data_IF_947957001431
#
_entry.id   IF_947957001431
#
_cell.length_a   1.000
_cell.length_b   1.000
_cell.length_c   1.000
_cell.angle_alpha   90.00
_cell.angle_beta   90.00
_cell.angle_gamma   90.00
#
_symmetry.space_group_name_H-M   'P 1'
#
loop_
_entity.id
_entity.type
_entity.pdbx_description
1 polymer ?
#
# COMPACT_ATOMS: atom_id res chain seq x y z
N UNK A 1 2.97 10.36 19.90
CA UNK A 1 1.37 10.46 21.00
C UNK A 1 1.06 8.95 19.69
N UNK A 2 0.88 8.39 20.01
CA UNK A 2 -0.71 7.23 19.73
C UNK A 2 -1.94 7.78 19.56
N UNK A 3 -2.38 7.79 18.43
CA UNK A 3 -4.49 8.10 18.86
C UNK A 3 -5.24 6.83 19.39
N UNK A 4 -4.46 5.46 19.52
CA UNK A 4 -5.26 4.55 19.90
C UNK A 4 -4.07 4.21 21.09
N UNK A 5 -4.59 3.16 22.38
CA UNK A 5 -3.54 2.03 22.91
C UNK A 5 -2.41 1.43 22.02
N UNK A 6 -1.64 1.49 23.23
CA UNK A 6 -0.55 0.68 21.92
C UNK A 6 -0.76 -0.61 21.66
N UNK A 7 -1.51 -1.49 22.80
CA UNK A 7 -2.00 -3.01 22.35
C UNK A 7 -2.86 -2.60 20.58
N UNK A 8 -3.79 -1.91 21.23
CA UNK A 8 -4.36 -1.88 19.31
C UNK A 8 -3.49 -0.79 19.01
N UNK A 9 -2.50 -0.02 18.27
CA UNK A 9 -1.60 0.37 17.60
C UNK A 9 -0.67 -1.06 16.68
N UNK A 10 -0.18 -1.67 18.24
CA UNK A 10 1.10 -2.49 17.74
C UNK A 10 0.93 -3.81 17.20
N UNK A 11 -0.64 -4.13 17.80
CA UNK A 11 -0.87 -5.73 18.19
C UNK A 11 -1.68 -5.96 17.33
N UNK A 12 -3.19 -5.69 18.32
CA UNK A 12 -4.20 -6.30 18.15
C UNK A 12 -4.84 -6.22 16.54
N UNK A 13 -5.10 -4.22 16.48
CA UNK A 13 -5.16 -3.75 14.66
C UNK A 13 -3.88 -3.95 13.77
N UNK A 14 -2.97 -3.81 14.05
CA UNK A 14 -1.93 -4.01 13.32
C UNK A 14 -1.50 -5.59 12.12
N UNK A 15 -1.90 -5.44 10.99
CA UNK A 15 -1.56 -6.23 10.13
C UNK A 15 -0.52 -7.15 10.16
N UNK A 16 0.17 -7.44 10.87
CA UNK A 16 1.12 -8.58 10.70
C UNK A 16 1.23 -9.49 10.18
N UNK A 17 2.26 -9.95 9.65
CA UNK A 17 2.39 -11.28 8.72
C UNK A 17 2.08 -12.50 9.71
N UNK A 18 1.51 -13.76 9.46
CA UNK A 18 1.52 -14.98 10.15
C UNK A 18 0.30 -15.02 10.84
N UNK A 19 0.27 -14.18 10.99
CA UNK A 19 -1.25 -14.04 12.17
C UNK A 19 -2.68 -13.71 11.48
N UNK A 20 -3.60 -14.35 11.88
CA UNK A 20 -5.05 -14.07 11.81
C UNK A 20 -5.40 -12.77 11.92
N UNK A 21 -5.80 -11.90 11.32
CA UNK A 21 -6.47 -10.16 11.47
C UNK A 21 -7.86 -9.80 11.42
N UNK A 22 -8.50 -9.30 11.74
CA UNK A 22 -9.78 -8.78 11.65
C UNK A 22 -9.67 -7.44 11.05
N UNK A 23 -10.59 -7.37 10.00
CA UNK A 23 -10.98 -6.20 8.78
C UNK A 23 -11.93 -5.94 8.33
N UNK A 24 -12.04 -4.78 7.52
CA UNK A 24 -13.17 -5.07 6.94
C UNK A 24 -12.49 -4.62 5.23
N UNK A 25 -12.85 -5.57 4.62
CA UNK A 25 -12.41 -5.55 3.37
C UNK A 25 -13.63 -4.95 2.51
N UNK A 26 -13.17 -4.32 1.26
CA UNK A 26 -13.80 -3.60 0.39
C UNK A 26 -13.31 -4.85 -0.98
N UNK A 27 -13.54 -4.68 -2.01
CA UNK A 27 -13.47 -5.95 -3.04
C UNK A 27 -14.27 -5.15 -4.20
N UNK A 28 -13.52 -4.76 -5.25
CA UNK A 28 -14.14 -4.48 -6.58
C UNK A 28 -13.23 -4.65 -7.63
N UNK A 29 -13.92 -4.46 -8.82
CA UNK A 29 -13.18 -5.02 -10.36
C UNK A 29 -12.66 -3.86 -11.08
N UNK A 30 -11.54 -4.25 -11.61
CA UNK A 30 -11.04 -3.44 -12.74
C UNK A 30 -10.84 -3.95 -13.80
N UNK A 31 -11.19 -2.85 -14.94
CA UNK A 31 -10.34 -3.56 -16.08
C UNK A 31 -9.08 -3.01 -15.97
N UNK A 32 -8.83 -3.85 -17.24
CA UNK A 32 -6.82 -3.70 -17.76
C UNK A 32 -6.52 -2.35 -17.54
N UNK A 33 -7.38 -1.62 -17.76
CA UNK A 33 -7.05 0.15 -18.29
C UNK A 33 -7.02 0.98 -17.30
N UNK A 34 -7.94 0.18 -15.84
CA UNK A 34 -7.98 1.09 -14.38
C UNK A 34 -9.02 1.46 -14.25
N UNK A 35 -10.29 1.20 -15.07
CA UNK A 35 -11.39 1.80 -15.12
C UNK A 35 -12.29 0.66 -14.29
N UNK A 36 -13.45 1.31 -13.36
CA UNK A 36 -14.22 0.26 -12.63
C UNK A 36 -14.90 -0.86 -13.78
N UNK A 37 -15.45 -1.74 -13.41
CA UNK A 37 -16.12 -2.61 -14.03
C UNK A 37 -17.64 -2.36 -13.31
N UNK A 38 -18.46 -1.60 -14.04
CA UNK A 38 -19.77 -1.00 -13.12
C UNK A 38 -20.62 -2.02 -13.16
N UNK A 39 -20.82 -3.72 -14.04
CA UNK A 39 -21.59 -4.39 -13.78
C UNK A 39 -20.85 -5.29 -12.44
N UNK A 40 -19.97 -5.30 -11.89
CA UNK A 40 -19.41 -6.01 -10.52
C UNK A 40 -19.79 -4.86 -9.69
N UNK A 41 -20.95 -5.05 -8.44
CA UNK A 41 -21.12 -4.27 -7.80
C UNK A 41 -19.88 -4.50 -6.13
N UNK A 42 -19.27 -3.02 -6.19
CA UNK A 42 -18.31 -3.54 -4.95
C UNK A 42 -18.81 -4.20 -3.59
N UNK A 43 -17.77 -5.46 -2.66
CA UNK A 43 -18.52 -5.88 -1.90
C UNK A 43 -17.91 -5.34 -0.57
N UNK A 44 -18.63 -5.46 0.32
CA UNK A 44 -18.07 -4.62 1.66
C UNK A 44 -18.54 -5.64 2.72
N UNK A 45 -17.55 -5.99 3.92
CA UNK A 45 -17.96 -7.44 4.37
C UNK A 45 -16.52 -7.01 5.89
N UNK A 46 -16.81 -7.43 7.18
CA UNK A 46 -16.04 -8.17 7.91
C UNK A 46 -15.23 -9.18 7.58
N UNK A 47 -14.03 -9.61 7.39
CA UNK A 47 -13.78 -10.75 7.09
C UNK A 47 -11.98 -11.02 7.94
N UNK A 48 -11.34 -12.04 8.03
CA UNK A 48 -10.18 -12.47 8.49
C UNK A 48 -9.19 -12.41 7.50
N UNK A 49 -8.26 -12.15 7.65
CA UNK A 49 -7.21 -12.14 6.95
C UNK A 49 -5.70 -12.68 7.15
N UNK A 50 -4.78 -13.72 6.61
CA UNK A 50 -3.71 -13.32 7.56
C UNK A 50 -2.33 -13.26 6.37
N UNK A 51 -1.45 -11.82 6.39
CA UNK A 51 -0.80 -11.12 5.59
C UNK A 51 0.47 -12.32 5.18
N UNK A 52 0.70 -12.45 4.23
CA UNK A 52 1.88 -13.58 3.26
C UNK A 52 3.12 -12.94 3.91
N UNK A 53 3.74 -11.20 3.68
CA UNK A 53 4.74 -10.72 3.95
C UNK A 53 4.48 -9.58 4.38
N UNK A 54 5.34 -8.93 5.01
CA UNK A 54 5.69 -7.55 5.37
C UNK A 54 6.83 -6.81 4.21
N UNK A 55 6.19 -5.68 3.23
CA UNK A 55 7.05 -5.19 2.50
C UNK A 55 7.57 -4.04 3.24
N UNK A 56 8.56 -3.08 2.58
CA UNK A 56 8.87 -1.47 2.91
C UNK A 56 8.66 -0.96 1.52
N UNK A 57 8.31 0.23 1.51
CA UNK A 57 8.65 0.94 -0.05
C UNK A 57 10.01 0.79 -0.89
N UNK A 58 11.11 1.05 -0.46
CA UNK A 58 12.42 0.49 -0.88
C UNK A 58 12.52 -1.11 -1.62
N UNK A 59 12.16 -1.93 -0.92
CA UNK A 59 11.86 -3.41 -1.45
C UNK A 59 11.03 -3.30 -2.41
N UNK A 60 9.87 -3.06 -2.33
CA UNK A 60 8.81 -2.61 -3.36
C UNK A 60 9.56 -1.87 -4.37
N UNK A 61 9.89 -1.20 -4.44
CA UNK A 61 10.61 -0.01 -5.74
C UNK A 61 11.91 -1.34 -6.32
N UNK A 62 12.51 -1.67 -5.40
CA UNK A 62 13.68 -2.27 -6.01
C UNK A 62 12.86 -3.76 -7.04
N UNK A 63 11.78 -4.28 -6.32
CA UNK A 63 11.26 -5.20 -7.68
C UNK A 63 10.65 -4.94 -9.03
N UNK A 64 9.58 -3.22 -8.58
CA UNK A 64 9.47 -2.78 -9.69
C UNK A 64 10.18 -2.06 -10.14
N UNK A 65 11.67 -1.82 -10.38
CA UNK A 65 12.28 -1.24 -11.14
C UNK A 65 13.22 -2.60 -12.06
N UNK A 66 12.35 -3.80 -11.80
CA UNK A 66 12.78 -5.27 -12.30
C UNK A 66 14.18 -5.83 -11.75
N UNK A 67 15.04 -5.24 -10.73
CA UNK A 67 15.88 -5.92 -10.04
C UNK A 67 16.25 -6.47 -8.88
N UNK A 68 17.00 -7.33 -8.38
CA UNK A 68 17.04 -8.63 -8.00
C UNK A 68 16.97 -7.97 -6.83
N UNK A 69 16.30 -8.46 -5.52
CA UNK A 69 15.95 -7.90 -4.13
C UNK A 69 17.08 -8.94 -3.42
N UNK A 70 17.94 -8.34 -2.74
CA UNK A 70 18.60 -9.50 -1.77
C UNK A 70 19.07 -8.74 -0.35
N UNK A 71 18.27 -9.15 0.74
CA UNK A 71 17.83 -10.04 0.96
C UNK A 71 16.66 -10.80 1.03
N UNK A 72 15.84 -11.62 0.23
CA UNK A 72 14.37 -11.64 -0.10
C UNK A 72 13.82 -11.37 1.63
N UNK A 73 12.38 -11.06 1.89
CA UNK A 73 11.67 -10.94 2.81
C UNK A 73 11.19 -12.27 2.90
N UNK A 74 10.54 -12.80 4.25
CA UNK A 74 9.99 -14.13 4.32
C UNK A 74 8.76 -14.07 3.80
N UNK A 75 8.18 -15.20 3.21
CA UNK A 75 6.62 -15.13 2.60
C UNK A 75 6.34 -16.37 2.99
N UNK A 76 4.70 -16.09 3.60
CA UNK A 76 4.26 -17.06 4.88
C UNK A 76 3.23 -17.64 3.41
N UNK A 77 2.07 -18.71 4.17
CA UNK A 77 0.73 -19.11 3.87
C UNK A 77 0.76 -19.62 2.87
N UNK A 78 1.62 -20.19 1.97
CA UNK A 78 1.84 -21.15 0.74
C UNK A 78 2.30 -20.00 -0.39
N UNK A 79 2.26 -18.96 -0.05
CA UNK A 79 2.88 -17.76 -1.30
C UNK A 79 4.31 -18.05 -1.43
N UNK A 80 4.50 -17.39 -2.84
CA UNK A 80 5.99 -17.58 -2.95
C UNK A 80 6.10 -16.20 -3.63
N UNK A 81 7.66 -15.92 -2.58
CA UNK A 81 7.98 -14.22 -3.40
C UNK A 81 7.86 -14.55 -4.87
N UNK A 82 8.52 -14.89 -5.81
CA UNK A 82 7.78 -15.06 -7.04
C UNK A 82 6.33 -14.12 -7.65
N UNK A 83 5.27 -14.88 -7.26
CA UNK A 83 4.01 -14.74 -7.30
C UNK A 83 3.78 -13.21 -6.28
N UNK A 84 4.13 -13.07 -5.25
CA UNK A 84 3.89 -11.86 -4.73
C UNK A 84 4.78 -10.45 -5.76
N UNK A 85 5.61 -10.87 -6.58
CA UNK A 85 6.13 -10.05 -7.22
C UNK A 85 5.70 -9.59 -8.63
N UNK A 86 5.08 -10.85 -8.93
CA UNK A 86 3.91 -10.98 -10.12
C UNK A 86 2.89 -9.84 -9.73
N UNK A 87 2.14 -9.63 -8.78
CA UNK A 87 1.45 -9.23 -7.94
C UNK A 87 1.69 -7.71 -8.12
N UNK A 88 2.44 -7.31 -7.27
CA UNK A 88 3.36 -6.14 -7.48
C UNK A 88 3.15 -5.75 -8.58
N UNK A 89 3.91 -5.59 -9.98
CA UNK A 89 3.82 -5.51 -11.34
C UNK A 89 2.48 -5.07 -11.66
N UNK A 90 1.78 -6.05 -11.62
CA UNK A 90 0.20 -5.83 -12.21
C UNK A 90 -0.50 -4.77 -11.39
N UNK A 91 -0.19 -4.45 -10.12
CA UNK A 91 -0.64 -3.95 -9.51
C UNK A 91 -0.11 -2.23 -9.64
N UNK A 92 1.16 -2.03 -9.79
CA UNK A 92 1.85 -0.99 -10.04
C UNK A 92 1.36 -0.45 -11.57
N UNK A 93 1.26 -0.92 -12.85
CA UNK A 93 1.03 -1.19 -14.06
C UNK A 93 -0.57 -0.32 -14.23
N UNK A 94 -1.38 -1.07 -13.37
CA UNK A 94 -2.65 -0.44 -12.89
C UNK A 94 -2.70 0.85 -12.49
N UNK A 95 -2.27 0.93 -11.46
CA UNK A 95 -2.36 1.79 -10.37
C UNK A 95 -1.90 3.58 -11.37
N UNK A 96 -0.37 3.21 -12.16
CA UNK A 96 -0.23 4.06 -12.77
C UNK A 96 -1.32 4.30 -14.22
N UNK A 97 -1.85 3.77 -15.00
CA UNK A 97 -2.84 4.24 -15.26
C UNK A 97 -4.22 4.49 -14.71
N UNK A 98 -4.32 4.32 -13.44
CA UNK A 98 -5.61 5.09 -12.66
C UNK A 98 -5.13 6.23 -12.63
N UNK A 99 -3.57 6.70 -11.95
CA UNK A 99 -3.35 8.30 -11.76
C UNK A 99 -3.52 8.36 -12.84
N UNK A 100 -2.58 8.27 -14.33
CA UNK A 100 -2.53 9.06 -15.46
C UNK A 100 -3.92 9.35 -15.71
N UNK A 101 -4.80 8.31 -15.91
CA UNK A 101 -6.50 9.29 -15.45
C UNK A 101 -6.98 10.64 -14.74
N UNK A 102 -6.38 10.30 -13.91
CA UNK A 102 -6.81 10.96 -12.55
C UNK A 102 -6.54 12.45 -12.76
N UNK A 103 -4.84 12.41 -13.40
CA UNK A 103 -4.61 13.85 -13.49
C UNK A 103 -4.75 14.48 -14.98
N UNK A 104 -5.34 13.63 -15.87
CA UNK A 104 -6.19 14.23 -17.07
C UNK A 104 -7.67 15.02 -16.56
N UNK A 105 -7.89 14.25 -15.56
CA UNK A 105 -9.45 15.17 -14.97
C UNK A 105 -8.92 15.90 -14.58
N UNK A 106 -7.93 16.00 -13.96
CA UNK A 106 -7.70 17.96 -13.36
C UNK A 106 -7.30 17.53 -11.95
N UNK A 107 -6.65 16.67 -11.32
CA UNK A 107 -6.18 16.06 -10.27
C UNK A 107 -5.39 17.50 -9.94
N UNK A 108 -4.53 17.53 -8.91
CA UNK A 108 -4.02 18.44 -8.53
C UNK A 108 -2.40 17.50 -7.47
N UNK A 109 -1.36 17.83 -7.78
CA UNK A 109 -0.31 17.01 -6.97
C UNK A 109 0.09 18.30 -6.09
N UNK A 110 0.36 18.37 -4.83
CA UNK A 110 0.76 19.04 -3.78
C UNK A 110 1.65 18.21 -3.18
N UNK A 111 2.91 17.99 -3.57
CA UNK A 111 3.44 17.38 -2.69
C UNK A 111 4.54 18.26 -2.06
N UNK A 112 4.41 18.45 -0.35
CA UNK A 112 5.10 18.67 0.65
C UNK A 112 6.91 18.13 0.54
N UNK A 113 7.74 18.60 0.70
CA UNK A 113 8.90 18.16 0.62
C UNK A 113 8.91 17.52 2.38
N UNK A 114 9.16 16.22 2.69
CA UNK A 114 9.45 15.67 4.35
C UNK A 114 10.55 15.36 3.97
N UNK A 115 10.80 15.87 5.29
CA UNK A 115 12.59 15.42 5.91
C UNK A 115 12.72 14.37 6.68
N UNK A 116 13.60 13.31 6.20
CA UNK A 116 13.76 12.01 6.98
C UNK A 116 15.25 11.89 8.04
N UNK A 117 15.16 12.16 9.28
CA UNK A 117 16.23 12.19 9.95
C UNK A 117 16.82 10.78 10.27
N UNK A 118 17.89 10.19 10.25
CA UNK A 118 19.11 8.89 10.60
C UNK A 118 19.12 9.43 12.28
N UNK A 119 18.87 8.88 13.07
CA UNK A 119 19.05 9.02 14.61
C UNK A 119 19.40 8.16 14.88
N UNK A 120 21.28 8.47 15.45
CA UNK A 120 21.64 7.62 16.66
C UNK A 120 21.20 6.76 17.61
N UNK A 121 21.12 5.04 17.53
CA UNK A 121 20.46 4.20 18.26
C UNK A 121 20.92 4.62 19.93
N UNK A 122 21.63 4.95 20.13
CA UNK A 122 22.40 4.95 21.85
C UNK A 122 21.66 6.22 22.32
N UNK A 123 22.09 7.51 21.64
CA UNK A 123 22.36 8.81 22.13
C UNK A 123 21.31 9.36 21.66
N UNK A 124 20.49 8.66 20.95
CA UNK A 124 18.80 9.52 20.05
C UNK A 124 19.34 10.85 19.32
N UNK A 125 20.25 11.24 19.02
CA UNK A 125 20.46 12.44 18.49
C UNK A 125 20.51 12.60 16.96
N UNK A 126 19.81 12.92 16.31
CA UNK A 126 20.07 13.20 15.07
C UNK A 126 21.53 12.80 14.23
N UNK A 127 21.79 12.26 13.74
CA UNK A 127 23.29 12.40 12.86
C UNK A 127 23.13 12.87 11.30
N UNK A 128 22.10 12.32 10.77
CA UNK A 128 21.86 12.93 9.28
C UNK A 128 20.64 13.22 8.64
N UNK A 129 20.46 13.71 7.80
CA UNK A 129 18.92 13.78 7.26
C UNK A 129 18.74 13.63 5.88
N UNK A 130 17.78 12.98 5.14
CA UNK A 130 17.77 13.58 3.55
C UNK A 130 15.94 13.53 3.66
N UNK A 131 16.25 13.81 1.95
CA UNK A 131 14.69 14.51 1.43
C UNK A 131 14.05 13.08 0.86
N UNK A 132 12.77 13.15 1.88
CA UNK A 132 11.68 11.52 1.37
C UNK A 132 11.76 11.66 -0.06
N UNK A 133 11.82 11.24 -0.93
CA UNK A 133 11.48 10.69 -2.11
C UNK A 133 10.30 9.85 -2.02
N UNK A 134 9.33 10.44 -3.27
CA UNK A 134 8.04 10.06 -3.41
C UNK A 134 8.15 8.80 -4.83
N UNK A 135 8.47 7.80 -4.21
CA UNK A 135 8.60 6.54 -5.93
C UNK A 135 7.20 6.09 -6.41
N UNK A 136 7.49 5.32 -7.30
CA UNK A 136 6.18 4.46 -7.95
C UNK A 136 5.62 3.63 -6.68
N UNK A 137 6.37 2.63 -6.11
CA UNK A 137 5.74 2.24 -4.83
C UNK A 137 5.33 3.10 -3.90
N UNK A 138 5.32 4.20 -3.36
CA UNK A 138 3.91 5.11 -2.88
C UNK A 138 2.83 5.44 -3.99
N UNK A 139 3.38 5.79 -5.15
CA UNK A 139 2.32 6.32 -5.63
C UNK A 139 1.02 4.74 -5.96
N UNK A 140 1.65 3.49 -6.03
CA UNK A 140 0.91 2.55 -5.75
C UNK A 140 0.12 2.14 -5.26
N UNK A 141 0.67 2.57 -3.47
CA UNK A 141 -0.49 2.58 -2.64
C UNK A 141 -1.55 3.96 -2.49
N UNK A 142 -0.93 4.93 -2.84
CA UNK A 142 -1.28 6.06 -2.80
C UNK A 142 -2.97 5.87 -3.33
N UNK A 143 -3.04 5.30 -4.89
CA UNK A 143 -3.84 5.17 -5.42
C UNK A 143 -4.85 4.53 -5.84
N UNK A 144 -4.68 3.21 -4.65
CA UNK A 144 -5.29 1.95 -4.18
C UNK A 144 -6.18 2.58 -3.30
N UNK A 145 -5.23 3.70 -1.85
CA UNK A 145 -6.07 3.97 -1.09
C UNK A 145 -7.52 4.97 -1.39
N UNK A 146 -6.59 6.05 -2.07
CA UNK A 146 -7.97 6.73 -2.82
C UNK A 146 -8.70 5.95 -3.86
N UNK A 147 -8.80 4.95 -4.33
CA UNK A 147 -9.57 4.00 -4.78
C UNK A 147 -10.57 3.71 -3.47
N UNK A 148 -10.53 3.02 -3.01
CA UNK A 148 -11.13 2.01 -2.31
C UNK A 148 -11.56 3.13 -0.89
N UNK A 149 -11.55 4.64 -1.16
CA UNK A 149 -12.01 5.49 -0.29
C UNK A 149 -13.43 6.16 -0.82
N UNK A 150 -12.99 6.79 -2.38
CA UNK A 150 -13.51 7.64 -3.21
C UNK A 150 -14.77 5.99 -3.77
N UNK A 151 -14.84 4.78 -3.16
CA UNK A 151 -15.89 3.60 -3.84
C UNK A 151 -16.44 3.43 -2.45
N UNK A 152 -16.04 3.39 -1.11
CA UNK A 152 -16.42 3.56 0.04
C UNK A 152 -17.38 4.59 0.62
N UNK A 153 -17.21 5.90 -0.20
CA UNK A 153 -18.04 7.69 -0.40
C UNK A 153 -18.90 7.02 -1.16
N UNK A 154 -18.65 6.62 -2.14
CA UNK A 154 -20.08 5.83 -3.06
C UNK A 154 -20.98 5.69 -2.63
N UNK A 155 -20.32 4.51 -1.85
CA UNK A 155 -21.52 3.54 -0.85
C UNK A 155 -22.29 4.19 0.12
N UNK A 156 -21.41 4.85 1.00
CA UNK A 156 -22.45 5.79 2.18
C UNK A 156 -23.63 7.14 1.31
N UNK A 157 -23.60 7.31 0.66
CA UNK A 157 -24.39 8.08 -0.23
C UNK A 157 -25.44 8.02 -0.94
N UNK A 158 -25.53 6.35 -1.44
CA UNK A 158 -26.95 5.83 -1.58
C UNK A 158 -27.46 5.22 -0.89
#
# INVERSE_FOLDING_TARGET
YHMLPRELCSDLCSLNPREEKLTYTAIFRLHEDGTRVESFKPKFFKSVIRSCCRWNYDQVQVILDGNELEPKPEVYNGHSFEACCVDLRVLEDLTQKIRKRRFKDGSLALNKTKIRFTVDYDTKVPTSYDVESHSSSHELIEELMLLANTVVAEKLVE
#
